data_IF_201835097345
#
_entry.id   IF_201835097345
#
_cell.length_a   1.000
_cell.length_b   1.000
_cell.length_c   1.000
_cell.angle_alpha   90.00
_cell.angle_beta   90.00
_cell.angle_gamma   90.00
#
_symmetry.space_group_name_H-M   'P 1'
#
loop_
_entity.id
_entity.type
_entity.pdbx_description
1 polymer ?
#
# COMPACT_ATOMS: atom_id res chain seq x y z
N UNK A 1 -1.36 -0.01 -5.02
CA UNK A 1 -0.91 -1.25 -5.31
C UNK A 1 -0.89 -2.23 -4.79
N UNK A 2 0.14 -2.75 -4.31
CA UNK A 2 -0.16 -3.93 -3.23
C UNK A 2 -0.51 -3.84 -2.02
N UNK A 3 -1.42 -2.89 -1.40
CA UNK A 3 -2.34 -2.75 -0.39
C UNK A 3 -3.68 -3.32 -0.95
N UNK A 4 -3.93 -2.74 -2.46
CA UNK A 4 -5.04 -3.17 -3.13
C UNK A 4 -4.84 -4.49 -3.97
N UNK A 5 -3.76 -4.70 -3.88
CA UNK A 5 -3.60 -6.73 -4.31
C UNK A 5 -3.70 -7.17 -3.08
N UNK A 6 -3.48 -7.08 -2.37
CA UNK A 6 -3.49 -7.98 -0.83
C UNK A 6 -4.97 -7.80 -0.23
N UNK A 7 -5.47 -7.27 -0.51
CA UNK A 7 -6.88 -7.10 -0.04
C UNK A 7 -7.95 -7.98 -1.24
N UNK A 8 -7.77 -7.35 -2.35
CA UNK A 8 -8.48 -8.36 -3.20
C UNK A 8 -8.41 -10.08 -3.35
N UNK A 9 -7.15 -9.99 -2.74
CA UNK A 9 -6.74 -11.51 -2.66
C UNK A 9 -7.12 -12.28 -1.40
N UNK A 10 -7.43 -11.23 -0.31
CA UNK A 10 -8.04 -11.86 1.13
C UNK A 10 -9.24 -11.28 1.36
N UNK A 11 -10.05 -10.27 0.75
CA UNK A 11 -11.33 -10.07 0.85
C UNK A 11 -12.19 -11.28 0.86
N UNK A 12 -12.55 -11.27 -0.46
CA UNK A 12 -13.13 -13.00 -1.06
C UNK A 12 -12.18 -13.83 -1.63
N UNK A 13 -11.36 -14.41 -1.24
CA UNK A 13 -10.70 -15.65 -1.44
C UNK A 13 -11.29 -16.78 -3.09
N UNK A 14 -12.45 -16.81 -2.30
CA UNK A 14 -13.31 -17.62 -3.65
C UNK A 14 -14.01 -16.73 -5.00
N UNK A 15 -14.17 -15.53 -5.29
CA UNK A 15 -14.29 -14.42 -5.86
C UNK A 15 -12.25 -14.61 -6.75
N UNK A 16 -11.56 -14.44 -6.69
CA UNK A 16 -10.19 -14.70 -6.69
C UNK A 16 -10.34 -15.31 -8.16
N UNK A 17 -10.26 -15.14 -9.45
CA UNK A 17 -9.90 -16.04 -10.19
C UNK A 17 -9.08 -16.65 -9.95
N UNK A 18 -8.62 -18.18 -11.10
CA UNK A 18 -8.11 -19.21 -10.95
C UNK A 18 -6.64 -18.91 -12.28
N UNK A 19 -7.03 -17.59 -12.84
CA UNK A 19 -5.95 -17.84 -13.57
C UNK A 19 -4.67 -17.03 -12.60
N UNK A 20 -4.73 -16.14 -11.30
CA UNK A 20 -3.82 -15.39 -10.39
C UNK A 20 -3.15 -16.39 -9.88
N UNK A 21 -1.90 -17.55 -10.18
CA UNK A 21 -1.00 -18.42 -9.95
C UNK A 21 -0.75 -17.83 -8.77
N UNK A 22 -0.21 -16.39 -8.80
CA UNK A 22 0.75 -15.92 -7.38
C UNK A 22 0.71 -14.21 -7.59
N UNK A 23 1.30 -13.80 -6.46
CA UNK A 23 1.24 -12.53 -6.57
C UNK A 23 2.99 -11.81 -5.81
N UNK A 24 3.23 -10.75 -5.83
CA UNK A 24 4.22 -10.10 -5.66
C UNK A 24 4.13 -8.59 -4.87
N UNK A 25 3.94 -7.98 -3.83
CA UNK A 25 3.70 -7.27 -3.33
C UNK A 25 4.92 -6.50 -2.63
N UNK A 26 5.35 -5.34 -3.19
CA UNK A 26 6.63 -4.51 -2.58
C UNK A 26 6.40 -3.48 -1.77
N UNK A 27 6.81 -3.13 -0.75
CA UNK A 27 6.76 -2.20 0.14
C UNK A 27 5.40 -1.60 0.47
N UNK A 28 4.50 -2.75 0.50
CA UNK A 28 2.98 -2.49 1.31
C UNK A 28 2.61 -1.97 2.74
N UNK A 29 2.46 -1.44 2.58
CA UNK A 29 1.80 -0.79 3.78
C UNK A 29 0.72 -1.27 4.38
N UNK A 30 0.82 -2.44 5.25
CA UNK A 30 -0.65 -3.30 5.44
C UNK A 30 -1.43 -2.91 6.23
N UNK A 31 -1.01 -1.80 7.22
CA UNK A 31 -1.91 -0.81 7.95
C UNK A 31 -1.69 0.47 7.63
N UNK A 32 -2.58 0.99 7.07
CA UNK A 32 -2.92 2.75 6.68
C UNK A 32 -2.85 3.47 7.73
N UNK A 33 -3.81 2.65 8.66
CA UNK A 33 -3.89 3.90 9.87
C UNK A 33 -2.04 4.36 10.84
N UNK A 34 -1.81 3.61 10.67
CA UNK A 34 0.01 3.56 11.52
C UNK A 34 0.85 4.27 10.21
N UNK A 35 0.91 3.78 8.92
CA UNK A 35 1.62 4.46 7.91
C UNK A 35 1.26 6.31 7.59
N UNK A 36 -0.38 5.96 7.42
CA UNK A 36 -0.52 7.41 7.58
C UNK A 36 0.21 8.73 8.84
N UNK A 37 0.01 7.63 9.71
CA UNK A 37 0.90 8.71 11.09
C UNK A 37 2.79 8.44 11.08
N UNK A 38 2.96 7.93 10.33
CA UNK A 38 4.01 7.73 10.10
C UNK A 38 5.07 8.91 9.06
N UNK A 39 3.37 8.77 7.92
CA UNK A 39 4.16 10.18 6.98
C UNK A 39 3.53 11.73 7.77
N UNK A 40 2.81 11.68 8.45
CA UNK A 40 2.53 13.02 9.07
C UNK A 40 3.66 13.66 10.00
N UNK A 41 4.86 12.41 10.14
CA UNK A 41 6.06 12.93 10.98
C UNK A 41 6.78 14.44 10.38
N UNK A 42 7.17 15.15 11.08
CA UNK A 42 8.06 16.22 10.54
C UNK A 42 9.00 15.97 10.00
N UNK A 43 9.54 14.90 10.40
CA UNK A 43 10.99 14.28 9.23
C UNK A 43 10.38 13.77 7.79
N UNK A 44 9.54 13.55 8.10
CA UNK A 44 8.80 13.05 6.18
C UNK A 44 8.12 14.56 5.89
N UNK A 45 8.15 15.12 5.91
CA UNK A 45 7.61 16.41 5.39
C UNK A 45 7.82 16.87 4.09
N UNK A 46 9.01 16.59 3.44
CA UNK A 46 9.29 16.54 1.81
C UNK A 46 8.52 15.75 1.25
N UNK A 47 8.49 14.09 1.42
CA UNK A 47 6.96 13.19 1.26
C UNK A 47 5.88 13.65 0.89
N UNK A 48 5.45 14.02 2.14
CA UNK A 48 4.02 14.16 2.60
C UNK A 48 3.49 15.52 1.38
N UNK A 49 4.45 16.54 1.52
CA UNK A 49 4.34 17.50 0.25
C UNK A 49 4.42 17.21 -0.67
N UNK A 50 5.53 16.11 -1.44
CA UNK A 50 4.89 15.83 -2.87
C UNK A 50 4.07 15.07 -3.18
N UNK A 51 3.53 14.20 -1.77
CA UNK A 51 2.05 13.28 -2.50
C UNK A 51 1.13 14.59 -2.73
N UNK A 52 0.63 15.37 -1.43
CA UNK A 52 -0.18 16.35 -1.20
C UNK A 52 -0.25 17.10 -2.78
N UNK A 53 0.55 17.80 -3.01
CA UNK A 53 0.95 17.90 -4.71
C UNK A 53 0.34 17.26 -5.42
N UNK A 54 1.08 16.23 -5.53
CA UNK A 54 0.46 15.26 -7.29
C UNK A 54 -1.10 15.03 -6.10
N UNK A 55 -1.82 14.79 -5.26
CA UNK A 55 -3.27 14.42 -5.32
C UNK A 55 -4.28 15.68 -5.41
N UNK A 56 -3.28 16.82 -5.32
CA UNK A 56 -4.16 17.89 -5.32
C UNK A 56 -4.50 18.58 -7.05
N UNK A 57 -3.32 17.84 -7.48
CA UNK A 57 -3.32 17.90 -8.94
C UNK A 57 -4.16 16.97 -9.67
N UNK A 58 -4.40 16.01 -9.08
CA UNK A 58 -5.24 14.68 -9.78
C UNK A 58 -6.27 15.04 -9.56
N UNK A 59 -6.85 15.88 -8.36
CA UNK A 59 -7.96 15.78 -8.04
C UNK A 59 -8.67 17.47 -9.37
N UNK A 60 -7.91 18.48 -8.93
CA UNK A 60 -8.22 19.30 -9.42
C UNK A 60 -8.19 19.30 -11.32
N UNK A 61 -7.76 18.19 -11.95
CA UNK A 61 -8.16 17.45 -13.47
C UNK A 61 -9.36 17.17 -13.21
N UNK A 62 -9.76 16.09 -11.99
CA UNK A 62 -10.97 15.57 -12.32
C UNK A 62 -12.23 16.50 -11.96
N UNK A 63 -12.04 17.54 -11.55
CA UNK A 63 -12.94 18.14 -11.13
C UNK A 63 -13.33 19.29 -12.35
N UNK A 64 -12.77 19.13 -13.87
CA UNK A 64 -12.47 19.97 -14.76
C UNK A 64 -13.53 19.50 -15.66
N UNK A 65 -13.26 17.95 -15.19
CA UNK A 65 -14.00 17.20 -16.02
C UNK A 65 -15.49 16.74 -15.25
N UNK A 66 -15.78 16.89 -14.17
CA UNK A 66 -16.67 16.78 -13.48
C UNK A 66 -17.17 17.54 -12.30
N UNK A 67 -17.72 18.75 -12.78
CA UNK A 67 -17.78 19.92 -11.75
C UNK A 67 -18.98 19.80 -10.64
N UNK A 68 -18.26 20.20 -9.79
CA UNK A 68 -19.18 19.77 -8.25
C UNK A 68 -18.16 18.57 -7.56
N UNK A 69 -17.34 17.90 -7.74
CA UNK A 69 -16.85 16.76 -7.37
C UNK A 69 -16.05 17.02 -5.77
N UNK A 70 -15.60 18.42 -5.70
CA UNK A 70 -14.97 18.50 -4.37
C UNK A 70 -15.06 20.16 -4.53
N UNK A 71 -15.02 20.87 -3.59
CA UNK A 71 -14.97 22.70 -3.07
C UNK A 71 -13.55 22.52 -3.21
N UNK A 72 -13.02 23.21 -4.22
CA UNK A 72 -11.65 23.42 -4.80
C UNK A 72 -10.80 24.52 -3.55
N UNK A 73 -11.87 25.51 -3.08
CA UNK A 73 -10.90 26.29 -1.57
C UNK A 73 -10.96 25.20 -0.26
N UNK A 74 -11.70 24.42 -0.04
CA UNK A 74 -11.38 23.44 0.98
C UNK A 74 -10.22 22.17 0.50
N UNK A 75 -9.63 22.32 -0.95
CA UNK A 75 -8.85 21.69 -1.32
C UNK A 75 -7.51 22.29 -1.37
N UNK A 76 -7.62 23.31 -1.30
CA UNK A 76 -6.57 24.03 -1.13
C UNK A 76 -5.76 24.72 0.57
N UNK A 77 -6.77 24.24 1.33
CA UNK A 77 -6.49 23.95 2.92
C UNK A 77 -6.07 22.86 3.22
N UNK A 78 -6.33 21.95 2.74
CA UNK A 78 -5.61 20.46 3.31
C UNK A 78 -4.58 20.53 3.78
N UNK A 79 -3.74 19.84 4.58
CA UNK A 79 -2.70 20.25 5.16
C UNK A 79 -1.36 18.70 5.51
N UNK A 80 -2.52 17.75 5.53
CA UNK A 80 -2.19 16.29 5.66
C UNK A 80 -2.69 15.49 5.15
N UNK A 81 -2.54 14.12 5.09
CA UNK A 81 -3.29 12.75 4.13
C UNK A 81 -4.83 12.70 5.09
N UNK A 82 -4.98 12.68 6.23
CA UNK A 82 -6.12 12.89 7.04
C UNK A 82 -7.12 13.94 6.71
N UNK A 83 -6.63 15.23 6.49
CA UNK A 83 -7.36 16.32 5.83
C UNK A 83 -8.30 16.15 4.37
N UNK A 84 -7.37 15.54 3.78
CA UNK A 84 -6.94 14.87 2.30
C UNK A 84 -8.37 13.90 1.66
N UNK A 85 -8.22 12.92 2.46
CA UNK A 85 -8.89 11.70 2.61
C UNK A 85 -10.62 12.06 3.42
N UNK A 86 -10.68 12.89 4.67
CA UNK A 86 -11.80 13.02 4.77
C UNK A 86 -12.42 14.05 3.84
N UNK A 87 -11.85 15.04 2.93
CA UNK A 87 -12.62 15.81 1.79
C UNK A 87 -12.98 14.78 0.86
N UNK A 88 -11.97 14.20 0.51
CA UNK A 88 -11.84 13.43 -0.93
C UNK A 88 -12.28 12.31 -1.06
N UNK A 89 -11.30 11.47 -0.03
CA UNK A 89 -11.34 9.46 -0.76
C UNK A 89 -12.63 9.51 0.11
N UNK A 90 -12.93 9.47 1.41
CA UNK A 90 -13.52 8.61 2.65
C UNK A 90 -15.00 8.97 1.71
N UNK A 91 -15.65 10.15 1.67
CA UNK A 91 -16.77 10.51 1.11
C UNK A 91 -17.22 9.66 -0.29
N UNK A 92 -16.43 9.70 -1.03
CA UNK A 92 -16.23 9.66 -2.49
C UNK A 92 -16.59 7.56 -2.68
N UNK A 93 -16.12 7.21 -1.81
CA UNK A 93 -16.15 5.84 -1.43
C UNK A 93 -16.95 5.40 -0.55
N UNK A 94 -17.89 5.48 0.23
CA UNK A 94 -18.75 6.15 0.89
C UNK A 94 -18.57 5.54 2.29
N UNK A 95 -17.14 5.69 2.68
CA UNK A 95 -16.99 6.05 4.05
C UNK A 95 -17.00 7.26 5.30
N UNK A 96 -17.41 7.15 6.28
CA UNK A 96 -17.90 8.00 6.72
C UNK A 96 -16.96 9.56 7.05
N UNK A 97 -15.42 8.68 7.25
CA UNK A 97 -14.65 9.61 7.43
C UNK A 97 -13.12 8.80 7.41
N UNK A 98 -11.97 9.49 7.00
CA UNK A 98 -10.44 9.12 7.00
C UNK A 98 -9.97 7.66 7.81
N UNK A 99 -10.61 7.82 9.17
CA UNK A 99 -10.38 6.89 10.07
C UNK A 99 -10.79 5.76 9.83
N UNK A 100 -12.16 5.31 8.99
CA UNK A 100 -12.90 4.66 9.00
C UNK A 100 -12.45 3.90 7.75
N UNK A 101 -12.11 4.90 6.56
CA UNK A 101 -11.37 4.57 5.43
C UNK A 101 -9.88 4.05 5.70
N UNK A 102 -9.15 4.43 6.69
CA UNK A 102 -7.79 3.37 6.79
C UNK A 102 -8.22 2.05 7.05
N UNK A 103 -9.24 2.13 8.18
CA UNK A 103 -9.46 0.71 9.31
C UNK A 103 -9.77 -0.38 8.20
N UNK A 104 -10.92 0.14 7.35
CA UNK A 104 -11.10 -0.79 6.08
C UNK A 104 -10.50 -1.51 4.76
N UNK A 105 -9.49 0.05 4.78
CA UNK A 105 -8.86 -0.08 3.79
C UNK A 105 -7.20 -0.63 3.89
N UNK A 106 -7.07 -0.84 4.94
CA UNK A 106 -5.77 -1.91 4.93
C UNK A 106 -6.04 -3.28 4.95
N UNK A 107 -4.93 -3.87 4.21
CA UNK A 107 -4.86 -5.39 3.94
C UNK A 107 -4.42 -5.99 5.53
N UNK A 108 -3.86 -5.48 6.32
CA UNK A 108 -3.73 -6.53 7.24
C UNK A 108 -4.25 -7.22 7.95
N UNK A 109 -5.56 -7.03 7.94
CA UNK A 109 -6.88 -8.13 8.82
C UNK A 109 -7.69 -9.23 7.87
N UNK A 110 -7.11 -8.91 6.32
CA UNK A 110 -7.19 -9.61 5.42
C UNK A 110 -6.32 -10.86 5.02
N UNK A 111 -5.01 -10.90 5.52
CA UNK A 111 -3.96 -11.19 5.00
C UNK A 111 -4.27 -12.56 5.13
N UNK A 112 -4.47 -13.37 6.50
CA UNK A 112 -5.02 -14.48 7.05
C UNK A 112 -6.07 -15.47 6.00
N UNK A 113 -6.84 -15.38 4.97
CA UNK A 113 -7.40 -15.29 4.44
C UNK A 113 -7.06 -15.82 2.65
N UNK A 114 -5.82 -15.00 2.64
CA UNK A 114 -5.22 -14.89 1.34
C UNK A 114 -4.84 -16.79 0.93
N UNK A 115 -5.29 -17.08 0.05
CA UNK A 115 -4.99 -18.56 -0.79
C UNK A 115 -4.05 -18.55 -1.93
N UNK A 116 -3.76 -17.38 -2.33
CA UNK A 116 -3.20 -17.43 -3.56
C UNK A 116 -1.41 -17.01 -3.11
N UNK A 117 -0.07 -18.11 -3.49
CA UNK A 117 1.01 -17.61 -3.00
C UNK A 117 0.82 -16.70 -3.00
N UNK A 118 1.58 -15.61 -2.07
CA UNK A 118 2.07 -14.46 -2.25
C UNK A 118 3.03 -13.68 -1.30
N UNK A 119 3.60 -13.08 -2.13
CA UNK A 119 5.33 -12.39 -1.49
C UNK A 119 4.82 -11.37 -0.68
N UNK A 120 4.91 -10.73 0.59
CA UNK A 120 5.43 -9.48 0.46
C UNK A 120 6.74 -9.26 0.72
N UNK A 121 7.53 -7.98 0.43
CA UNK A 121 8.46 -7.53 0.17
C UNK A 121 8.64 -6.41 1.20
N UNK A 122 8.70 -5.99 2.64
CA UNK A 122 9.07 -5.04 3.16
C UNK A 122 10.79 -4.62 3.69
N UNK A 123 11.10 -3.60 3.48
CA UNK A 123 12.42 -3.01 3.82
C UNK A 123 12.09 -2.37 5.37
N UNK A 124 13.34 -3.40 6.38
CA UNK A 124 13.00 -2.41 8.00
C UNK A 124 13.73 -1.20 8.09
N UNK A 125 14.05 -0.74 6.72
CA UNK A 125 14.48 0.69 6.67
C UNK A 125 13.58 1.58 5.75
N UNK A 126 12.32 1.48 5.21
CA UNK A 126 11.36 2.25 4.73
C UNK A 126 10.83 3.06 5.84
N UNK A 127 10.49 4.47 5.16
CA UNK A 127 10.32 5.54 5.77
C UNK A 127 9.01 5.66 6.36
N UNK A 128 7.95 5.03 5.76
CA UNK A 128 6.61 5.10 6.09
C UNK A 128 6.15 4.00 5.98
N UNK A 129 6.92 2.62 6.66
CA UNK A 129 5.78 1.20 7.33
C UNK A 129 6.57 1.33 8.83
N UNK A 130 5.37 1.02 9.05
CA UNK A 130 5.33 1.55 10.88
C UNK A 130 5.72 -0.92 10.92
N UNK A 131 6.16 -0.64 11.99
CA UNK A 131 6.12 -2.55 12.83
C UNK A 131 4.64 -2.96 11.91
N UNK A 132 3.43 -2.08 12.39
CA UNK A 132 2.14 -3.30 12.28
C UNK A 132 2.18 -3.36 10.73
N UNK A 133 3.02 -2.69 9.67
CA UNK A 133 2.86 -3.00 8.69
C UNK A 133 3.67 -4.59 7.96
N UNK A 134 4.14 -5.12 8.91
CA UNK A 134 5.32 -5.93 9.08
C UNK A 134 4.60 -7.31 9.78
N UNK A 135 3.73 -8.35 8.69
CA UNK A 135 2.39 -9.34 8.96
C UNK A 135 2.99 -10.42 9.56
N UNK A 136 3.98 -10.63 10.31
CA UNK A 136 4.77 -11.95 10.82
C UNK A 136 3.87 -12.75 11.93
N UNK A 137 2.74 -12.26 12.27
CA UNK A 137 1.54 -13.24 12.95
C UNK A 137 0.88 -14.05 11.66
N UNK A 138 0.65 -13.55 10.68
CA UNK A 138 -0.19 -13.51 9.76
C UNK A 138 0.78 -14.88 8.65
N UNK A 139 2.06 -14.23 8.32
CA UNK A 139 2.74 -15.03 7.35
C UNK A 139 3.36 -16.20 8.26
N UNK A 140 3.13 -16.32 9.48
CA UNK A 140 3.04 -17.70 10.48
C UNK A 140 1.71 -18.77 10.34
N UNK A 141 0.86 -18.08 10.42
CA UNK A 141 -0.24 -18.91 10.00
C UNK A 141 -1.07 -19.17 8.78
N UNK A 142 -0.20 -18.39 7.77
CA UNK A 142 -0.48 -19.05 6.39
C UNK A 142 0.13 -19.24 5.61
N UNK A 143 0.11 -20.38 4.97
CA UNK A 143 1.44 -20.91 4.20
C UNK A 143 1.37 -20.53 2.62
N UNK A 144 0.20 -19.76 2.41
CA UNK A 144 0.67 -19.04 1.23
C UNK A 144 0.95 -17.76 1.50
N UNK A 145 1.22 -17.11 2.55
CA UNK A 145 1.61 -15.54 2.34
C UNK A 145 3.12 -15.55 3.19
N UNK A 146 3.69 -15.36 2.38
CA UNK A 146 5.66 -15.35 2.68
C UNK A 146 6.24 -13.91 2.51
N UNK A 147 7.02 -13.45 3.97
CA UNK A 147 6.94 -12.22 3.99
C UNK A 147 8.54 -12.45 3.92
N UNK A 148 9.00 -11.23 3.50
CA UNK A 148 10.88 -10.79 3.67
C UNK A 148 11.04 -9.52 3.83
N UNK A 149 11.54 -9.34 4.46
CA UNK A 149 11.76 -7.91 5.51
C UNK A 149 13.68 -7.93 5.63
N UNK A 150 14.25 -7.10 4.11
CA UNK A 150 15.28 -6.75 4.56
C UNK A 150 15.50 -5.94 5.39
N UNK A 151 16.96 -5.74 5.62
CA UNK A 151 17.80 -4.02 6.52
C UNK A 151 17.43 -3.12 5.73
N UNK A 152 17.77 -3.78 4.28
CA UNK A 152 17.96 -2.49 3.41
C UNK A 152 17.24 -2.52 2.44
N UNK A 153 16.49 -1.16 2.01
CA UNK A 153 15.32 -0.86 0.30
C UNK A 153 14.80 -0.03 0.37
N UNK A 154 14.64 1.01 1.68
CA UNK A 154 13.69 1.75 1.43
C UNK A 154 12.04 1.41 0.78
N UNK A 155 11.67 2.63 0.91
CA UNK A 155 10.33 2.42 0.24
C UNK A 155 10.18 1.39 -1.07
N UNK A 156 11.20 2.16 -2.20
CA UNK A 156 10.87 1.79 -3.10
C UNK A 156 12.75 1.80 -3.79
N UNK A 157 13.63 1.84 -2.67
CA UNK A 157 15.00 2.00 -3.63
C UNK A 157 15.33 0.66 -3.86
N UNK A 158 15.11 -0.68 -3.03
CA UNK A 158 16.10 -2.18 -3.66
C UNK A 158 17.18 -2.08 -4.37
N UNK A 159 17.94 -1.01 -4.27
CA UNK A 159 19.22 -0.90 -5.13
C UNK A 159 20.53 -1.68 -4.35
N UNK A 160 21.00 -2.81 -5.61
CA UNK A 160 22.32 -3.33 -5.45
C UNK A 160 23.47 -2.48 -5.49
N UNK A 161 24.40 -3.15 -4.83
CA UNK A 161 26.02 -1.89 -5.71
C UNK A 161 26.05 -2.28 -6.91
N UNK A 162 26.10 -1.05 -7.63
CA UNK A 162 26.15 -1.02 -9.03
C UNK A 162 27.61 -2.34 -9.70
N UNK A 163 27.04 -2.37 -10.69
CA UNK A 163 25.88 -3.14 -11.77
C UNK A 163 25.28 -4.15 -11.10
N UNK A 164 23.48 -4.04 -11.14
CA UNK A 164 22.67 -4.59 -10.90
C UNK A 164 21.38 -4.97 -11.27
N UNK A 165 20.19 -5.54 -11.14
CA UNK A 165 18.95 -5.22 -11.22
C UNK A 165 18.60 -5.05 -9.69
N UNK A 166 17.58 -4.75 -9.53
CA UNK A 166 16.77 -4.23 -7.85
C UNK A 166 16.44 -5.47 -7.67
N UNK A 167 16.75 -5.24 -5.94
CA UNK A 167 16.63 -6.74 -5.31
C UNK A 167 15.18 -6.96 -5.12
N UNK A 168 14.47 -6.30 -5.41
CA UNK A 168 13.15 -6.64 -5.54
C UNK A 168 12.45 -7.32 -6.55
N UNK A 169 12.90 -7.10 -7.90
CA UNK A 169 12.70 -7.20 -9.08
C UNK A 169 13.37 -8.81 -9.09
N UNK A 170 14.85 -9.04 -8.62
CA UNK A 170 14.97 -10.29 -8.40
C UNK A 170 14.54 -11.21 -7.74
N UNK A 171 13.82 -10.67 -6.77
CA UNK A 171 12.97 -11.12 -5.97
C UNK A 171 11.75 -11.90 -5.94
N UNK A 172 11.26 -10.77 -7.29
CA UNK A 172 9.82 -11.17 -7.78
C UNK A 172 9.87 -12.29 -8.74
N UNK A 173 11.03 -12.17 -9.56
CA UNK A 173 11.33 -13.30 -11.07
C UNK A 173 11.37 -14.59 -10.31
N UNK A 174 12.29 -14.60 -8.77
CA UNK A 174 13.02 -15.84 -8.10
C UNK A 174 11.25 -16.41 -7.40
N UNK A 175 10.64 -15.60 -6.64
CA UNK A 175 9.38 -15.91 -6.52
C UNK A 175 8.35 -16.48 -7.21
N UNK A 176 7.90 -16.12 -8.14
CA UNK A 176 7.34 -16.56 -9.27
C UNK A 176 7.25 -17.77 -9.83
N UNK A 177 8.89 -17.71 -10.48
CA UNK A 177 9.66 -18.73 -10.87
C UNK A 177 9.57 -20.03 -10.20
N UNK A 178 9.55 -20.14 -8.96
CA UNK A 178 9.13 -21.18 -8.07
C UNK A 178 8.04 -21.52 -7.99
N UNK A 179 7.06 -20.63 -8.02
CA UNK A 179 5.29 -20.95 -7.90
C UNK A 179 4.85 -21.56 -9.13
N UNK A 180 5.36 -21.00 -10.51
CA UNK A 180 4.91 -21.43 -11.84
C UNK A 180 5.34 -23.04 -11.76
N UNK A 181 6.67 -23.10 -11.20
CA UNK A 181 6.95 -24.46 -11.61
C UNK A 181 6.72 -25.72 -10.75
N UNK A 182 5.93 -25.51 -9.84
CA UNK A 182 4.88 -26.60 -9.32
C UNK A 182 3.36 -26.93 -9.59
#
# INVERSE_FOLDING_TARGET
>A
GGNQTLRFLGEDPAAVPGAVAAAVCVSVPCDLTTTERALARPGNRIYLNNFLKTLRDKVRRKTRTFPGLVNLDRLARVRDFQDFDDLFTAPRHGFRDAAQYYAEASSLPVLEAVRVPTLILNAKNDPFLTPECFPEAQARANPALFLETPATGGHVGFVPPWPGPYRSELRAVEFLGRVLAS
#
